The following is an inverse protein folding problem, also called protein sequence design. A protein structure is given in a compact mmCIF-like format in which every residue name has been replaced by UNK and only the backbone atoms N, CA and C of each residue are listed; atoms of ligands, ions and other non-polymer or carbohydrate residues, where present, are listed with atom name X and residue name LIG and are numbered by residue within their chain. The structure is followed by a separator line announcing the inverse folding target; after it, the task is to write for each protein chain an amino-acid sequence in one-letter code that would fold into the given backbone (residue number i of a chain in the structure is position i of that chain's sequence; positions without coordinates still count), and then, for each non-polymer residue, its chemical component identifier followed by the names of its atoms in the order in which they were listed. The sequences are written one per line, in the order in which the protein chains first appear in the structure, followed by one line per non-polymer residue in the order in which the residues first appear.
data_IF_844995412953
#
_entry.id   IF_844995412953
#
_cell.length_a   1.000
_cell.length_b   1.000
_cell.length_c   1.000
_cell.angle_alpha   90.00
_cell.angle_beta   90.00
_cell.angle_gamma   90.00
#
_symmetry.space_group_name_H-M   'P 1'
#
loop_
_entity.id
_entity.type
_entity.pdbx_description
1 polymer ?
#
# COMPACT_ATOMS: atom_id res chain seq x y z
N UNK A 1 -28.96 0.76 -32.62
CA UNK A 1 -28.86 1.44 -31.37
C UNK A 1 -28.09 1.37 -30.12
N UNK A 2 -27.11 0.73 -30.67
CA UNK A 2 -25.85 0.42 -29.76
C UNK A 2 -24.73 1.30 -30.23
N UNK A 3 -24.65 2.87 -31.01
CA UNK A 3 -24.36 3.31 -31.54
C UNK A 3 -24.41 4.41 -30.56
N UNK A 4 -25.16 5.40 -30.01
CA UNK A 4 -24.64 6.67 -29.24
C UNK A 4 -24.32 6.21 -28.15
N UNK A 5 -24.19 4.74 -27.20
CA UNK A 5 -23.07 4.66 -26.20
C UNK A 5 -21.49 4.18 -26.61
N UNK A 6 -21.50 3.64 -27.80
CA UNK A 6 -20.21 3.11 -28.72
C UNK A 6 -19.78 4.96 -29.12
N UNK A 7 -20.28 5.23 -29.83
CA UNK A 7 -20.07 6.61 -30.31
C UNK A 7 -19.33 7.92 -28.77
N UNK A 8 -20.18 7.62 -27.82
CA UNK A 8 -20.18 8.53 -26.56
C UNK A 8 -18.34 8.14 -26.01
N UNK A 9 -18.26 6.84 -26.37
CA UNK A 9 -16.99 6.12 -25.87
C UNK A 9 -15.52 6.19 -26.38
N UNK A 10 -16.26 6.60 -27.88
CA UNK A 10 -15.01 6.91 -28.60
C UNK A 10 -14.80 8.41 -29.25
N UNK A 11 -16.03 9.33 -28.73
CA UNK A 11 -15.85 10.52 -28.80
C UNK A 11 -15.55 10.94 -27.44
N UNK A 12 -14.27 12.06 -26.97
CA UNK A 12 -14.15 12.75 -25.77
C UNK A 12 -14.40 14.30 -25.95
N UNK A 13 -14.97 14.32 -24.63
CA UNK A 13 -15.63 16.10 -24.31
C UNK A 13 -14.25 16.76 -24.85
N UNK A 14 -13.14 16.69 -24.43
CA UNK A 14 -11.60 17.44 -24.63
C UNK A 14 -10.63 16.41 -25.59
N UNK A 15 -10.17 17.46 -26.40
CA UNK A 15 -9.05 17.20 -27.19
C UNK A 15 -7.64 16.59 -26.48
N UNK A 16 -7.32 15.42 -27.29
CA UNK A 16 -6.28 14.98 -26.14
C UNK A 16 -4.82 15.68 -26.63
N UNK A 17 -4.97 16.47 -27.60
CA UNK A 17 -3.36 16.91 -27.93
C UNK A 17 -3.18 18.00 -26.72
N UNK A 18 -3.50 19.18 -26.41
CA UNK A 18 -2.96 19.69 -24.93
C UNK A 18 -2.54 19.07 -24.16
N UNK A 19 -3.40 17.58 -24.11
CA UNK A 19 -3.24 17.08 -22.40
C UNK A 19 -1.72 16.13 -23.00
N UNK A 20 -1.80 15.54 -24.09
CA UNK A 20 -0.19 15.27 -24.42
C UNK A 20 0.77 15.84 -24.23
N UNK A 21 0.68 17.31 -24.66
CA UNK A 21 1.38 18.17 -24.95
C UNK A 21 2.11 18.47 -23.43
N UNK A 22 1.12 18.57 -22.63
CA UNK A 22 1.17 18.75 -21.16
C UNK A 22 2.10 17.96 -20.28
N UNK A 23 1.94 16.62 -20.31
CA UNK A 23 2.70 15.16 -20.19
C UNK A 23 3.85 14.99 -20.71
N UNK A 24 4.17 15.48 -21.68
CA UNK A 24 5.43 15.94 -22.57
C UNK A 24 6.09 16.92 -22.24
N UNK A 25 5.78 18.47 -21.61
CA UNK A 25 6.47 18.82 -20.93
C UNK A 25 6.79 18.72 -19.34
N UNK A 26 6.39 18.01 -18.84
CA UNK A 26 6.36 17.57 -17.46
C UNK A 26 7.46 16.09 -17.68
N UNK A 27 7.54 15.19 -18.14
CA UNK A 27 8.05 13.81 -18.25
C UNK A 27 8.68 14.58 -19.94
N UNK A 28 9.77 13.87 -19.87
CA UNK A 28 10.98 14.10 -20.87
C UNK A 28 10.21 12.90 -22.19
N UNK A 29 9.86 13.25 -23.82
CA UNK A 29 9.22 12.26 -24.71
C UNK A 29 9.97 11.02 -24.54
N UNK A 30 11.16 10.92 -24.28
CA UNK A 30 12.32 9.13 -24.44
C UNK A 30 12.22 8.83 -22.98
N UNK A 31 11.75 9.19 -22.00
CA UNK A 31 11.69 8.95 -20.56
C UNK A 31 10.93 7.11 -20.66
N UNK A 32 11.66 6.32 -20.31
CA UNK A 32 10.76 5.15 -20.24
C UNK A 32 10.57 4.81 -19.14
N UNK A 33 9.17 4.53 -19.07
CA UNK A 33 8.47 4.09 -17.36
C UNK A 33 9.41 3.00 -16.72
N UNK A 34 9.79 2.19 -17.49
CA UNK A 34 10.77 0.88 -16.79
C UNK A 34 12.14 0.49 -17.56
N UNK A 35 12.84 1.17 -16.37
CA UNK A 35 14.81 0.39 -17.31
C UNK A 35 14.84 2.23 -17.36
N UNK A 36 14.37 3.27 -17.52
CA UNK A 36 14.94 4.36 -18.39
C UNK A 36 15.73 5.38 -17.72
N UNK A 37 16.26 5.27 -16.33
CA UNK A 37 17.05 5.84 -15.30
C UNK A 37 18.38 5.43 -15.11
N UNK A 38 19.59 5.01 -15.84
CA UNK A 38 20.84 3.70 -15.15
C UNK A 38 21.52 5.03 -14.13
N UNK A 39 21.22 6.50 -13.90
CA UNK A 39 21.83 7.62 -13.47
C UNK A 39 21.30 7.88 -12.12
N UNK A 40 19.99 6.79 -11.74
CA UNK A 40 19.73 7.72 -10.45
C UNK A 40 20.37 6.62 -9.07
N UNK A 41 21.43 6.99 -9.25
CA UNK A 41 21.94 6.31 -7.58
C UNK A 41 21.27 6.33 -6.68
N UNK A 42 20.68 5.51 -6.33
CA UNK A 42 19.14 5.60 -5.23
C UNK A 42 18.61 4.52 -5.28
N UNK A 43 17.82 4.33 -4.14
CA UNK A 43 16.75 3.37 -3.68
C UNK A 43 15.62 3.89 -4.65
N UNK A 44 15.53 3.26 -5.74
CA UNK A 44 14.18 3.71 -6.90
C UNK A 44 12.40 3.07 -5.99
N UNK A 45 11.82 4.32 -5.86
CA UNK A 45 10.24 4.44 -5.59
C UNK A 45 10.06 3.69 -6.47
N UNK A 46 8.80 2.19 -5.99
CA UNK A 46 8.27 1.26 -6.90
C UNK A 46 7.31 2.10 -7.19
N UNK A 47 6.75 2.63 -8.65
CA UNK A 47 5.44 3.18 -8.96
C UNK A 47 4.45 2.89 -9.83
N UNK A 48 3.30 2.79 -9.57
CA UNK A 48 2.36 1.71 -10.73
C UNK A 48 1.23 2.65 -11.18
N UNK A 49 0.49 2.83 -11.94
CA UNK A 49 -0.30 3.48 -12.45
C UNK A 49 -1.54 1.98 -12.75
N UNK A 50 -2.89 2.30 -12.53
CA UNK A 50 -4.08 1.20 -13.40
C UNK A 50 -4.72 2.00 -14.50
N UNK A 51 -4.51 0.63 -15.04
CA UNK A 51 -5.60 1.12 -16.94
C UNK A 51 -6.50 0.01 -17.05
N UNK A 52 -7.27 0.10 -18.04
CA UNK A 52 -8.17 -0.46 -18.52
C UNK A 52 -8.08 -0.77 -19.61
N UNK A 53 -8.11 -1.85 -20.13
CA UNK A 53 -8.42 -2.24 -21.72
C UNK A 53 -9.64 -2.60 -22.57
N UNK A 54 -9.73 -2.62 -23.93
CA UNK A 54 -10.78 -2.87 -24.09
C UNK A 54 -11.68 -4.10 -24.05
N UNK A 55 -10.91 -4.68 -23.73
CA UNK A 55 -11.42 -6.42 -23.33
C UNK A 55 -11.54 -6.10 -21.36
N UNK A 56 -11.83 -5.17 -20.79
CA UNK A 56 -12.12 -5.14 -19.21
C UNK A 56 -11.52 -5.21 -18.79
N UNK A 57 -9.76 -5.66 -18.85
CA UNK A 57 -8.91 -6.14 -18.21
C UNK A 57 -8.26 -4.85 -17.47
N UNK A 58 -8.15 -4.71 -16.11
CA UNK A 58 -7.19 -4.10 -15.22
C UNK A 58 -5.32 -4.59 -15.73
N UNK A 59 -5.14 -3.61 -16.28
CA UNK A 59 -3.78 -3.57 -16.29
C UNK A 59 -2.88 -2.95 -15.49
N UNK A 60 -1.88 -3.13 -15.02
CA UNK A 60 -0.70 -2.63 -13.98
C UNK A 60 0.05 -1.75 -15.35
N UNK A 61 0.47 -1.01 -14.84
CA UNK A 61 1.86 0.31 -15.39
C UNK A 61 3.03 0.11 -14.32
N UNK A 62 4.19 -0.11 -14.78
CA UNK A 62 4.61 0.76 -12.99
C UNK A 62 6.07 0.35 -13.91
N UNK A 63 7.48 1.21 -13.01
CA UNK A 63 8.40 0.80 -13.30
C UNK A 63 9.32 -0.04 -12.74
N UNK A 64 8.53 -1.09 -12.76
CA UNK A 64 9.42 -2.21 -11.39
C UNK A 64 9.20 -3.59 -11.75
N UNK A 65 9.95 -4.59 -12.04
CA UNK A 65 9.52 -5.57 -12.09
C UNK A 65 9.30 -6.65 -10.85
N UNK A 66 8.19 -7.58 -11.35
CA UNK A 66 8.38 -8.47 -10.04
C UNK A 66 7.78 -10.40 -10.81
N UNK A 67 7.72 -10.72 -9.64
CA UNK A 67 7.48 -12.15 -10.27
C UNK A 67 5.66 -12.45 -10.50
N UNK A 68 4.52 -13.12 -10.95
CA UNK A 68 3.62 -13.00 -11.87
C UNK A 68 3.28 -14.19 -10.63
N UNK A 69 2.09 -13.58 -9.63
CA UNK A 69 1.39 -14.61 -8.87
C UNK A 69 0.66 -15.55 -9.65
N UNK A 70 0.51 -16.66 -9.09
CA UNK A 70 -0.27 -17.88 -9.48
C UNK A 70 -1.49 -17.33 -9.98
N UNK A 71 -2.02 -16.56 -9.35
CA UNK A 71 -3.89 -16.27 -9.49
C UNK A 71 -3.56 -14.73 -10.01
N UNK A 72 -3.35 -14.15 -11.10
CA UNK A 72 -3.33 -12.76 -10.70
C UNK A 72 -4.88 -12.08 -11.10
N UNK A 73 -4.51 -10.76 -9.94
CA UNK A 73 -5.83 -10.12 -9.56
C UNK A 73 -5.74 -9.17 -10.90
N UNK A 74 -4.82 -8.54 -11.68
CA UNK A 74 -4.69 -7.55 -12.39
C UNK A 74 -3.32 -8.07 -13.39
N UNK A 75 -3.76 -7.50 -15.00
CA UNK A 75 -2.76 -7.72 -16.07
C UNK A 75 -1.48 -6.85 -16.00
N UNK A 76 -0.48 -8.01 -15.27
CA UNK A 76 1.18 -6.51 -15.27
C UNK A 76 2.10 -6.23 -16.62
N UNK A 77 1.51 -5.37 -17.25
CA UNK A 77 2.43 -5.03 -18.37
C UNK A 77 3.29 -5.14 -18.40
N UNK A 78 4.27 -6.11 -19.04
CA UNK A 78 5.86 -6.10 -18.57
C UNK A 78 6.32 -6.39 -20.44
N UNK A 79 6.09 -5.87 -21.42
CA UNK A 79 6.40 -6.15 -22.66
C UNK A 79 7.98 -6.16 -23.07
N UNK A 80 8.53 -6.45 -24.45
CA UNK A 80 9.79 -6.25 -24.33
C UNK A 80 10.08 -4.74 -24.39
N UNK A 81 11.45 -4.33 -24.35
CA UNK A 81 11.96 -3.08 -24.56
C UNK A 81 11.61 -2.32 -25.28
N UNK A 82 11.22 -2.86 -27.08
CA UNK A 82 10.84 -2.40 -28.32
C UNK A 82 9.89 -1.86 -28.14
N UNK A 83 8.83 -2.67 -27.22
CA UNK A 83 7.57 -2.49 -26.62
C UNK A 83 7.09 -1.29 -25.42
N UNK A 84 8.22 -1.19 -24.49
CA UNK A 84 7.88 -0.28 -23.38
C UNK A 84 7.18 1.08 -23.47
N UNK A 85 6.70 1.36 -22.76
CA UNK A 85 5.75 2.51 -22.67
C UNK A 85 6.73 3.84 -22.07
N UNK A 86 6.84 5.05 -22.56
CA UNK A 86 6.82 6.29 -22.24
C UNK A 86 6.00 6.39 -21.10
N UNK A 87 6.77 7.34 -20.16
CA UNK A 87 6.12 7.88 -18.72
C UNK A 87 5.42 8.71 -19.26
N UNK A 88 4.77 9.52 -20.22
CA UNK A 88 3.67 10.40 -20.48
C UNK A 88 2.67 9.56 -21.18
N UNK A 89 3.20 8.40 -21.70
CA UNK A 89 2.10 7.49 -22.10
C UNK A 89 1.35 7.15 -21.35
N UNK A 90 2.25 6.16 -20.36
CA UNK A 90 1.53 5.84 -19.32
C UNK A 90 0.63 7.20 -18.31
N UNK A 91 1.09 7.89 -18.16
CA UNK A 91 0.38 8.97 -17.79
C UNK A 91 -1.02 9.09 -18.42
N UNK A 92 -1.29 9.17 -20.08
CA UNK A 92 -2.08 9.41 -21.10
C UNK A 92 -2.83 8.04 -21.04
N UNK A 93 -2.33 6.96 -20.57
CA UNK A 93 -3.30 5.79 -20.61
C UNK A 93 -3.97 5.63 -19.47
N UNK A 94 -3.60 6.27 -18.56
CA UNK A 94 -4.38 6.01 -16.52
C UNK A 94 -5.56 6.52 -17.07
N UNK A 95 -5.13 8.03 -17.47
CA UNK A 95 -6.01 9.14 -17.71
C UNK A 95 -7.22 9.30 -18.92
N UNK A 96 -7.17 8.50 -19.74
CA UNK A 96 -8.31 8.25 -20.61
C UNK A 96 -9.83 7.84 -20.13
N UNK A 97 -9.95 8.93 -19.51
CA UNK A 97 -11.38 8.49 -18.84
C UNK A 97 -13.02 8.32 -20.01
N UNK A 98 -13.70 7.70 -19.41
CA UNK A 98 -14.42 7.76 -20.94
C UNK A 98 -15.47 9.12 -20.35
N UNK A 99 -15.36 9.68 -22.10
CA UNK A 99 -16.94 10.56 -21.84
C UNK A 99 -15.75 11.98 -21.81
N UNK A 100 -14.60 11.84 -21.24
CA UNK A 100 -13.49 13.06 -21.24
C UNK A 100 -12.63 13.08 -22.40
N UNK A 101 -11.95 11.73 -22.36
CA UNK A 101 -10.91 12.01 -23.65
C UNK A 101 -11.56 10.42 -24.24
N UNK A 102 -10.54 10.51 -25.31
CA UNK A 102 -10.17 9.48 -26.21
C UNK A 102 -9.71 8.27 -25.48
N UNK A 103 -9.60 6.77 -25.82
CA UNK A 103 -9.00 5.88 -25.46
C UNK A 103 -7.69 6.28 -25.48
N UNK A 104 -6.39 5.46 -25.20
CA UNK A 104 -5.07 5.57 -25.57
C UNK A 104 -4.65 4.92 -26.76
N UNK A 105 -4.07 4.66 -27.87
CA UNK A 105 -3.93 3.40 -28.16
C UNK A 105 -2.36 3.43 -28.39
N UNK A 106 -2.21 2.86 -28.01
CA UNK A 106 -0.30 2.30 -27.63
C UNK A 106 0.11 1.62 -29.29
N UNK A 107 0.31 2.23 -30.04
CA UNK A 107 1.29 1.67 -31.30
C UNK A 107 2.02 0.38 -30.69
N UNK A 108 3.11 0.55 -30.12
CA UNK A 108 4.07 -0.55 -30.37
C UNK A 108 3.62 -2.10 -29.23
N UNK A 109 2.68 -1.98 -28.50
CA UNK A 109 2.05 -2.72 -27.63
C UNK A 109 0.58 -3.59 -28.28
N UNK A 110 0.24 -2.83 -29.48
CA UNK A 110 -0.88 -3.25 -30.25
C UNK A 110 -2.37 -2.93 -29.25
N UNK A 111 -2.44 -2.39 -28.08
CA UNK A 111 -2.95 -2.05 -27.04
C UNK A 111 -3.75 -0.84 -26.60
N UNK A 112 -5.48 -0.57 -27.19
CA UNK A 112 -5.94 0.60 -26.32
C UNK A 112 -6.50 0.25 -24.94
N UNK A 113 -5.92 1.56 -24.41
CA UNK A 113 -5.81 1.87 -22.62
C UNK A 113 -6.99 2.50 -22.29
N UNK A 114 -8.26 2.57 -21.68
CA UNK A 114 -8.87 3.52 -20.47
C UNK A 114 -8.62 3.60 -19.64
N UNK A 115 -8.92 4.70 -18.66
CA UNK A 115 -9.04 5.21 -17.36
C UNK A 115 -8.81 4.30 -16.44
N UNK A 116 -8.14 3.87 -15.34
CA UNK A 116 -8.21 2.37 -14.21
C UNK A 116 -8.69 3.05 -12.83
N UNK A 117 -9.98 4.16 -12.86
CA UNK A 117 -10.85 4.63 -12.46
C UNK A 117 -12.45 3.38 -13.23
N UNK A 118 -12.00 2.87 -13.93
CA UNK A 118 -13.24 2.30 -14.29
C UNK A 118 -13.37 1.10 -13.76
N UNK A 119 -12.19 0.89 -13.19
CA UNK A 119 -12.00 -0.49 -12.10
C UNK A 119 -11.61 -0.40 -11.07
N UNK A 120 -10.69 0.50 -10.51
CA UNK A 120 -9.83 0.76 -9.67
C UNK A 120 -9.74 2.23 -9.16
N UNK A 121 -10.81 3.11 -9.14
CA UNK A 121 -10.33 4.64 -8.61
C UNK A 121 -10.15 4.76 -7.71
N UNK A 122 -10.34 3.66 -6.33
CA UNK A 122 -8.86 3.48 -5.07
C UNK A 122 -8.03 2.31 -5.76
N UNK A 123 -6.71 2.43 -6.51
CA UNK A 123 -5.89 1.33 -6.08
C UNK A 123 -5.47 0.43 -4.97
N UNK A 124 -6.15 0.83 -3.86
CA UNK A 124 -5.65 0.73 -2.48
C UNK A 124 -5.43 -1.29 -3.01
N UNK A 125 -6.46 -1.87 -3.26
CA UNK A 125 -5.96 -3.59 -3.49
C UNK A 125 -5.25 -3.92 -4.36
N UNK A 126 -4.74 -3.49 -5.11
CA UNK A 126 -4.08 -3.19 -6.42
C UNK A 126 -2.88 -2.95 -5.64
N UNK A 127 -2.59 -1.69 -4.98
CA UNK A 127 -0.90 -1.35 -4.18
C UNK A 127 -1.00 -2.90 -2.95
N UNK A 128 -1.82 -3.04 -2.67
CA UNK A 128 -1.21 -4.09 -1.67
C UNK A 128 -1.05 -5.10 -1.93
N UNK A 129 -1.99 -5.83 -2.84
CA UNK A 129 -1.08 -7.32 -3.41
C UNK A 129 0.11 -7.14 -4.72
N UNK A 130 0.42 -5.28 -5.34
CA UNK A 130 1.71 -5.75 -6.05
C UNK A 130 3.19 -5.01 -4.95
N UNK A 131 2.38 -4.69 -3.51
CA UNK A 131 3.50 -4.88 -2.52
C UNK A 131 4.32 -5.86 -1.80
N UNK A 132 3.28 -7.08 -2.20
CA UNK A 132 3.55 -7.92 -1.61
C UNK A 132 4.26 -9.29 -2.51
N UNK A 133 3.79 -8.77 -4.11
CA UNK A 133 4.60 -9.05 -4.96
C UNK A 133 6.05 -8.75 -5.44
N UNK A 134 6.03 -7.81 -4.83
CA UNK A 134 7.60 -6.87 -5.13
C UNK A 134 8.00 -7.34 -3.68
N UNK A 135 7.68 -7.37 -2.70
CA UNK A 135 8.37 -7.89 -1.48
C UNK A 135 7.62 -9.21 -0.88
N UNK A 136 8.02 -10.44 -1.15
CA UNK A 136 7.27 -11.89 -0.94
C UNK A 136 8.03 -12.13 0.79
N UNK A 137 8.72 -11.79 1.02
CA UNK A 137 9.52 -11.84 2.32
C UNK A 137 8.64 -11.03 3.19
N UNK A 138 7.84 -9.93 3.30
CA UNK A 138 7.41 -9.12 4.20
C UNK A 138 5.68 -8.99 4.01
N UNK A 139 5.64 -10.16 3.32
CA UNK A 139 3.85 -10.00 2.96
C UNK A 139 3.01 -10.58 3.71
N UNK A 140 3.36 -10.92 5.07
CA UNK A 140 2.92 -11.38 6.04
C UNK A 140 3.43 -10.80 7.50
N UNK A 141 3.84 -9.68 6.99
CA UNK A 141 4.06 -8.51 8.06
C UNK A 141 2.90 -7.64 8.31
N UNK A 142 3.01 -6.96 9.10
CA UNK A 142 2.57 -5.52 8.90
C UNK A 142 2.98 -4.40 7.79
N UNK A 143 2.49 -3.40 7.57
CA UNK A 143 2.92 -2.26 6.68
C UNK A 143 3.36 -1.38 8.02
N UNK A 144 4.03 -0.61 8.01
CA UNK A 144 4.89 0.66 8.79
C UNK A 144 3.90 1.57 8.59
N UNK A 145 3.43 1.97 6.97
CA UNK A 145 1.65 2.45 6.86
C UNK A 145 1.18 2.37 5.44
N UNK A 146 0.35 2.71 5.61
CA UNK A 146 -0.71 2.59 4.11
C UNK A 146 -1.40 3.70 4.98
N UNK A 147 -1.12 4.81 3.39
CA UNK A 147 -1.98 6.29 3.29
C UNK A 147 -2.67 6.12 2.08
N UNK A 148 -3.87 6.31 1.90
CA UNK A 148 -4.85 6.48 0.93
C UNK A 148 -5.27 7.85 0.60
N UNK A 149 -5.12 8.54 -0.13
CA UNK A 149 -5.16 9.95 -0.25
C UNK A 149 -6.43 10.40 -1.80
N UNK A 150 -7.69 10.41 -1.27
CA UNK A 150 -8.91 10.50 -1.60
C UNK A 150 -9.22 11.75 -2.80
N UNK A 151 -9.92 12.24 -3.55
CA UNK A 151 -9.94 13.22 -4.62
C UNK A 151 -11.15 14.05 -3.91
N UNK A 152 -11.66 13.88 -2.71
CA UNK A 152 -12.90 14.41 -2.26
C UNK A 152 -14.29 13.71 -2.87
N UNK A 153 -15.31 13.68 -1.74
CA UNK A 153 -16.68 12.41 -1.87
C UNK A 153 -17.56 13.61 -2.46
N UNK A 154 -18.68 13.81 -3.32
CA UNK A 154 -19.82 13.93 -3.86
C UNK A 154 -20.88 13.72 -2.74
N UNK A 155 -21.47 14.84 -2.18
CA UNK A 155 -22.50 13.97 -1.16
C UNK A 155 -23.74 13.46 -1.92
N UNK A 156 -23.62 13.63 -3.60
CA UNK A 156 -24.84 12.93 -4.39
C UNK A 156 -24.62 11.25 -4.58
N UNK A 157 -23.10 10.96 -4.13
CA UNK A 157 -22.90 9.91 -5.10
C UNK A 157 -23.28 9.04 -3.11
N UNK A 158 -23.08 9.31 -2.42
CA UNK A 158 -23.29 8.59 -1.30
C UNK A 158 -24.84 7.79 -0.91
N UNK A 159 -25.56 8.63 -1.49
CA UNK A 159 -27.28 8.18 -1.33
C UNK A 159 -27.82 7.44 -2.89
N UNK A 160 -27.21 6.73 -3.08
CA UNK A 160 -26.99 5.99 -4.46
C UNK A 160 -27.12 4.51 -3.91
N UNK A 161 -26.70 4.24 -2.68
CA UNK A 161 -26.37 2.81 -2.68
C UNK A 161 -27.58 2.55 -1.74
N UNK A 162 -28.99 2.39 -2.05
CA UNK A 162 -29.97 1.46 -1.90
C UNK A 162 -30.65 1.67 -3.10
N UNK A 163 -29.78 1.10 -4.03
CA UNK A 163 -30.11 0.88 -5.08
C UNK A 163 -30.98 -1.15 -5.21
N UNK A 164 -30.45 -1.74 -3.78
CA UNK A 164 -30.83 -3.67 -3.96
C UNK A 164 -32.27 -3.79 -4.37
N UNK A 165 -32.79 -2.59 -3.25
CA UNK A 165 -34.40 -2.56 -3.61
C UNK A 165 -35.03 -2.39 -4.79
N UNK A 166 -34.43 -1.67 -5.58
CA UNK A 166 -34.57 -1.51 -6.91
C UNK A 166 -34.84 -2.59 -7.80
N UNK A 167 -33.58 -3.28 -7.67
CA UNK A 167 -33.30 -4.22 -8.55
C UNK A 167 -33.74 -5.38 -8.11
N UNK A 168 -34.52 -5.55 -6.72
CA UNK A 168 -35.46 -6.65 -6.72
C UNK A 168 -36.74 -6.72 -6.66
N UNK A 169 -37.44 -5.49 -6.96
CA UNK A 169 -38.62 -4.99 -7.04
C UNK A 169 -39.02 -5.32 -8.58
N UNK A 170 -37.66 -5.17 -9.53
CA UNK A 170 -37.59 -4.98 -11.12
C UNK A 170 -37.71 -6.33 -11.65
N UNK A 171 -36.71 -7.36 -10.84
CA UNK A 171 -36.37 -8.52 -11.07
C UNK A 171 -37.70 -9.58 -10.58
N UNK A 172 -38.61 -9.09 -9.72
CA UNK A 172 -40.10 -9.42 -9.16
C UNK A 172 -41.01 -9.58 -10.11
N UNK A 173 -40.77 -8.24 -11.18
CA UNK A 173 -41.91 -7.75 -11.66
C UNK A 173 -41.88 -8.20 -12.95
N UNK A 174 -40.73 -8.77 -13.22
CA UNK A 174 -40.66 -9.71 -14.64
C UNK A 174 -40.88 -11.09 -14.33
N UNK A 175 -42.70 -11.24 -14.63
CA UNK A 175 -42.61 -12.37 -14.69
C UNK A 175 -43.23 -13.49 -15.79
N UNK A 176 -43.45 -14.78 -15.98
CA UNK A 176 -43.20 -15.91 -16.83
C UNK A 176 -43.62 -15.66 -18.31
N UNK A 177 -44.52 -14.63 -18.54
CA UNK A 177 -45.04 -14.74 -19.22
C UNK A 177 -45.02 -13.24 -20.65
N UNK A 178 -44.29 -13.13 -21.52
CA UNK A 178 -44.40 -12.30 -22.08
C UNK A 178 -43.96 -12.22 -23.80
N UNK A 179 -45.14 -11.01 -24.50
CA UNK A 179 -44.77 -11.54 -25.99
C UNK A 179 -43.72 -9.74 -26.38
N UNK A 180 -43.24 -10.34 -27.28
CA UNK A 180 -42.12 -9.82 -28.12
C UNK A 180 -41.50 -8.88 -28.35
N UNK A 181 -41.85 -7.71 -28.88
CA UNK A 181 -41.86 -6.30 -29.55
C UNK A 181 -41.56 -5.17 -28.11
N UNK A 182 -42.58 -4.25 -27.42
CA UNK A 182 -42.41 -3.68 -26.52
C UNK A 182 -41.72 -3.95 -25.41
N UNK A 183 -40.79 -4.67 -25.53
CA UNK A 183 -40.63 -5.37 -24.00
C UNK A 183 -38.42 -4.97 -24.22
N UNK A 184 -38.10 -5.55 -25.42
CA UNK A 184 -36.63 -5.33 -25.02
C UNK A 184 -35.80 -3.97 -25.23
N UNK A 185 -36.89 -2.97 -25.48
CA UNK A 185 -36.09 -1.79 -24.76
C UNK A 185 -36.45 -1.45 -23.39
N UNK A 186 -37.63 -2.02 -22.70
CA UNK A 186 -36.98 -1.58 -21.46
C UNK A 186 -35.97 -2.82 -20.67
N UNK A 187 -36.30 -3.66 -21.17
CA UNK A 187 -35.10 -4.88 -20.65
C UNK A 187 -33.46 -4.09 -21.03
N UNK A 188 -33.28 -3.54 -22.52
CA UNK A 188 -32.43 -3.10 -22.75
C UNK A 188 -31.98 -2.25 -21.78
N UNK A 189 -32.99 -0.90 -21.27
CA UNK A 189 -32.83 0.04 -20.34
C UNK A 189 -32.06 -0.31 -19.12
N UNK A 190 -32.73 -1.06 -18.66
CA UNK A 190 -32.15 -1.74 -17.00
C UNK A 190 -30.61 -2.53 -17.48
N UNK A 191 -30.66 -3.15 -18.24
CA UNK A 191 -28.90 -3.87 -18.37
C UNK A 191 -28.12 -2.53 -18.53
N UNK A 192 -28.25 -1.49 -19.70
CA UNK A 192 -27.73 -0.13 -19.51
C UNK A 192 -28.08 0.47 -18.38
N UNK A 193 -28.77 0.46 -17.34
CA UNK A 193 -28.68 1.12 -16.05
C UNK A 193 -27.84 0.19 -15.34
N UNK A 194 -27.96 -1.12 -15.24
CA UNK A 194 -27.57 -1.77 -14.06
C UNK A 194 -25.73 -1.87 -14.31
N UNK A 195 -25.03 -1.70 -15.79
CA UNK A 195 -23.98 -1.22 -16.47
C UNK A 195 -23.48 -0.02 -15.92
N UNK A 196 -24.23 0.68 -15.92
CA UNK A 196 -23.85 2.56 -16.09
C UNK A 196 -23.92 2.08 -14.14
N UNK A 197 -24.83 1.36 -13.42
CA UNK A 197 -24.59 1.76 -12.17
C UNK A 197 -22.99 0.62 -11.64
N UNK A 198 -22.97 -0.30 -12.16
CA UNK A 198 -21.38 -0.99 -12.10
C UNK A 198 -20.42 -0.07 -12.12
N UNK A 199 -20.65 1.06 -13.16
CA UNK A 199 -19.21 1.74 -13.69
C UNK A 199 -19.24 3.08 -12.70
N UNK A 200 -20.34 3.40 -11.46
CA UNK A 200 -20.27 4.57 -10.96
C UNK A 200 -20.39 3.52 -9.38
N UNK A 201 -20.18 2.53 -9.26
CA UNK A 201 -19.69 1.67 -8.02
C UNK A 201 -18.09 1.58 -8.10
N UNK A 202 -18.02 1.28 -9.53
CA UNK A 202 -16.36 1.29 -9.43
C UNK A 202 -15.68 2.49 -9.37
N UNK A 203 -16.35 3.31 -9.39
CA UNK A 203 -16.15 4.84 -9.15
C UNK A 203 -15.96 5.52 -7.42
N UNK A 204 -16.61 4.52 -6.58
CA UNK A 204 -16.74 5.01 -5.29
C UNK A 204 -15.20 4.33 -4.40
N UNK A 205 -14.61 5.32 -4.57
CA UNK A 205 -13.33 5.30 -3.66
C UNK A 205 -13.01 4.99 -1.85
N UNK A 206 -13.95 5.29 -1.36
CA UNK A 206 -14.65 5.20 -0.31
C UNK A 206 -14.98 3.93 0.51
N UNK A 207 -16.03 3.12 -0.49
CA UNK A 207 -16.28 1.32 -0.38
C UNK A 207 -15.26 0.73 -0.88
N UNK A 208 -14.38 1.35 -1.79
CA UNK A 208 -13.56 0.33 -1.95
C UNK A 208 -12.16 0.28 -1.04
N UNK A 209 -12.32 1.39 -0.52
CA UNK A 209 -11.32 1.27 0.81
C UNK A 209 -12.03 0.90 2.15
N UNK A 210 -13.02 0.84 2.22
CA UNK A 210 -13.56 0.20 3.43
C UNK A 210 -13.76 -1.21 3.39
N UNK A 211 -14.32 -1.81 1.73
CA UNK A 211 -14.16 -3.19 1.66
C UNK A 211 -12.59 -4.02 2.11
N UNK A 212 -11.88 -3.50 1.32
CA UNK A 212 -10.44 -3.73 1.57
C UNK A 212 -9.68 -3.74 3.15
N UNK A 213 -10.25 -2.65 3.64
CA UNK A 213 -9.97 -2.25 5.23
C UNK A 213 -10.45 -3.72 5.95
N UNK A 214 -11.94 -3.92 5.92
CA UNK A 214 -12.61 -4.80 6.31
C UNK A 214 -11.87 -6.24 6.42
N UNK A 215 -11.47 -6.54 4.83
CA UNK A 215 -11.03 -7.80 4.89
C UNK A 215 -9.88 -8.04 5.29
N UNK A 216 -9.19 -7.24 5.25
CA UNK A 216 -7.81 -6.25 6.35
C UNK A 216 -8.29 -6.79 7.37
N UNK A 217 -8.83 -6.37 8.46
CA UNK A 217 -9.09 -6.79 9.83
C UNK A 217 -8.15 -6.71 10.64
N UNK A 218 -7.32 -5.35 10.75
CA UNK A 218 -5.97 -5.05 11.43
C UNK A 218 -6.32 -5.44 13.04
N UNK A 219 -5.43 -5.75 13.42
CA UNK A 219 -5.42 -5.84 15.48
C UNK A 219 -5.89 -4.55 15.45
N UNK A 220 -6.40 -4.34 16.49
CA UNK A 220 -6.61 -2.94 17.16
C UNK A 220 -5.25 -2.07 17.21
N UNK A 221 -4.39 -2.69 17.73
CA UNK A 221 -2.94 -2.17 17.61
C UNK A 221 -1.74 -1.71 16.38
N UNK A 222 -2.68 -2.22 15.64
CA UNK A 222 -2.08 -1.89 14.13
C UNK A 222 -3.39 -0.88 12.95
N UNK A 223 -4.54 -0.48 13.92
CA UNK A 223 -5.47 0.23 13.14
C UNK A 223 -4.97 1.72 12.76
N UNK A 224 -3.65 2.57 13.09
CA UNK A 224 -3.45 3.57 13.10
C UNK A 224 -2.54 3.48 11.60
N UNK A 225 -1.69 2.17 11.59
CA UNK A 225 -1.08 1.96 10.21
C UNK A 225 -1.71 2.26 8.68
N UNK A 226 -2.94 1.85 8.74
CA UNK A 226 -4.26 2.04 7.77
C UNK A 226 -4.79 3.42 7.77
N UNK A 227 -4.66 4.83 7.31
CA UNK A 227 -4.84 5.85 7.07
C UNK A 227 -5.54 6.42 5.63
N UNK A 228 -6.67 6.24 5.71
CA UNK A 228 -7.76 7.48 4.48
C UNK A 228 -7.73 8.76 4.74
N UNK A 229 -7.38 9.85 3.98
CA UNK A 229 -7.41 11.07 4.04
C UNK A 229 -8.29 11.32 2.65
N UNK A 230 -9.55 12.01 2.75
CA UNK A 230 -10.59 11.98 2.28
C UNK A 230 -11.67 13.53 2.52
N UNK A 231 -12.04 14.32 1.55
CA UNK A 231 -12.63 15.31 2.01
C UNK A 231 -13.98 14.90 1.35
N UNK A 232 -15.02 15.71 2.63
CA UNK A 232 -17.02 15.74 2.03
C UNK A 232 -17.10 17.31 1.41
N UNK A 233 -17.39 17.27 0.20
CA UNK A 233 -17.84 18.31 -0.37
C UNK A 233 -19.26 18.89 0.23
N UNK A 234 -19.41 20.10 0.33
CA UNK A 234 -20.71 21.17 0.82
C UNK A 234 -21.60 20.86 -0.03
N UNK A 235 -21.53 20.16 -1.67
CA UNK A 235 -22.04 20.86 -2.92
C UNK A 235 -21.16 19.59 -4.52
N UNK A 236 -21.76 19.85 -5.16
CA UNK A 236 -21.38 19.47 -6.65
C UNK A 236 -20.02 19.79 -7.46
N UNK A 237 -18.54 19.32 -7.37
CA UNK A 237 -17.49 19.17 -7.67
C UNK A 237 -17.37 18.38 -8.70
N UNK A 238 -17.65 19.05 -9.59
CA UNK A 238 -17.32 18.20 -11.26
C UNK A 238 -15.77 18.23 -11.63
N UNK A 239 -15.43 17.19 -11.77
CA UNK A 239 -13.69 16.57 -12.50
C UNK A 239 -12.92 17.76 -13.16
N UNK A 240 -14.19 17.82 -14.17
CA UNK A 240 -13.49 18.70 -15.24
C UNK A 240 -13.42 20.20 -15.21
N UNK A 241 -14.22 21.10 -13.93
CA UNK A 241 -14.72 22.19 -13.90
C UNK A 241 -13.65 22.88 -13.03
N UNK A 242 -12.60 23.94 -13.89
CA UNK A 242 -11.82 24.65 -12.87
C UNK A 242 -12.08 25.22 -12.02
N UNK A 243 -13.28 25.90 -12.11
CA UNK A 243 -13.32 26.96 -11.08
C UNK A 243 -14.26 26.33 -9.45
N UNK A 244 -13.90 25.05 -9.80
CA UNK A 244 -14.67 24.43 -8.56
C UNK A 244 -13.31 24.13 -7.61
N UNK A 245 -11.72 24.28 -8.25
CA UNK A 245 -10.40 23.80 -7.53
C UNK A 245 -10.76 25.16 -6.05
N UNK A 246 -10.80 25.82 -6.14
CA UNK A 246 -11.55 26.68 -4.77
C UNK A 246 -12.12 26.11 -3.56
N UNK A 247 -13.64 25.37 -4.12
CA UNK A 247 -13.66 24.59 -3.19
C UNK A 247 -13.00 23.32 -2.85
N UNK A 248 -12.52 22.67 -3.65
CA UNK A 248 -11.53 21.57 -3.52
C UNK A 248 -10.86 21.74 -1.84
N UNK A 249 -10.41 23.45 -2.28
CA UNK A 249 -9.14 24.05 -1.43
C UNK A 249 -9.76 24.29 0.02
N UNK A 250 -11.31 24.91 0.31
CA UNK A 250 -11.66 24.88 1.27
C UNK A 250 -12.11 24.10 1.77
N UNK A 251 -12.31 23.08 1.00
CA UNK A 251 -13.02 21.38 1.84
C UNK A 251 -11.84 20.78 2.99
N UNK A 252 -10.74 20.91 2.00
CA UNK A 252 -9.27 20.45 2.71
C UNK A 252 -9.13 21.57 3.76
N UNK A 253 -8.72 22.64 3.67
CA UNK A 253 -9.17 23.82 4.32
C UNK A 253 -9.94 23.54 6.62
N UNK A 254 -11.22 23.27 5.90
CA UNK A 254 -12.08 22.72 6.74
C UNK A 254 -12.45 21.94 7.40
N UNK A 255 -11.60 20.64 7.44
CA UNK A 255 -12.03 19.25 7.09
C UNK A 255 -10.92 18.29 7.90
N UNK A 256 -9.77 18.81 6.91
CA UNK A 256 -8.67 18.06 7.28
C UNK A 256 -7.45 18.99 8.58
N UNK A 257 -7.35 18.05 10.15
CA UNK A 257 -6.52 18.67 10.84
C UNK A 257 -5.77 18.53 10.63
N UNK A 258 -4.47 19.66 10.74
CA UNK A 258 -2.63 20.07 10.96
C UNK A 258 -2.55 18.82 12.19
N UNK A 259 -3.31 18.42 12.89
CA UNK A 259 -2.63 17.17 14.01
C UNK A 259 -2.50 16.23 13.26
N UNK A 260 -3.53 15.75 12.48
CA UNK A 260 -3.85 14.42 11.98
C UNK A 260 -2.71 14.23 10.80
N UNK A 261 -2.08 15.59 9.49
CA UNK A 261 -0.79 15.24 9.07
C UNK A 261 0.55 15.26 9.79
N UNK A 262 0.36 16.10 11.09
CA UNK A 262 1.51 15.73 12.16
C UNK A 262 1.42 14.36 12.48
N UNK A 263 0.94 13.61 12.96
CA UNK A 263 0.58 12.18 13.18
C UNK A 263 1.52 11.86 11.57
N UNK A 264 0.79 11.66 11.15
CA UNK A 264 1.40 11.11 9.58
C UNK A 264 2.74 11.41 9.33
N UNK A 265 2.98 12.77 9.20
CA UNK A 265 4.71 12.88 8.99
C UNK A 265 5.29 12.18 9.96
N UNK A 266 4.94 12.49 11.46
CA UNK A 266 5.62 11.69 12.35
C UNK A 266 5.91 9.60 12.42
N UNK A 267 4.82 9.46 11.44
CA UNK A 267 4.45 7.71 11.28
C UNK A 267 6.06 8.18 9.71
N UNK A 268 6.07 8.57 8.76
CA UNK A 268 6.31 8.57 7.67
C UNK A 268 7.78 8.37 8.12
N UNK A 269 8.13 9.94 8.77
CA UNK A 269 9.62 9.58 9.47
C UNK A 269 10.20 8.68 10.22
N UNK A 270 9.39 7.88 11.43
CA UNK A 270 9.72 7.11 11.96
C UNK A 270 9.83 5.82 11.26
N UNK A 271 9.24 5.25 9.94
CA UNK A 271 9.82 4.45 8.77
C UNK A 271 10.80 4.30 8.13
N UNK A 272 11.24 5.81 8.23
CA UNK A 272 12.27 6.13 7.48
C UNK A 272 13.69 5.58 8.69
N UNK A 273 13.24 4.98 9.71
CA UNK A 273 14.32 4.22 10.61
C UNK A 273 14.49 2.27 10.08
N UNK A 274 15.30 1.65 10.85
CA UNK A 274 14.66 0.21 10.92
C UNK A 274 16.72 0.32 11.66
N UNK A 275 15.67 -1.28 12.35
CA UNK A 275 16.80 -1.59 13.30
C UNK A 275 17.27 -3.18 12.28
N UNK A 276 18.51 -3.74 12.36
CA UNK A 276 19.19 -4.44 11.78
C UNK A 276 20.68 -5.24 12.98
N UNK A 277 20.67 -6.39 12.95
CA UNK A 277 21.97 -6.89 14.03
C UNK A 277 22.23 -8.52 13.11
N UNK A 278 23.55 -8.57 13.52
CA UNK A 278 23.98 -10.02 13.10
C UNK A 278 23.65 -10.87 14.09
N UNK A 279 24.70 -11.98 13.59
CA UNK A 279 23.97 -13.20 14.24
C UNK A 279 24.48 -13.57 16.01
N UNK A 280 26.27 -12.86 16.18
CA UNK A 280 26.68 -12.68 17.38
C UNK A 280 26.35 -12.28 18.11
N UNK A 281 25.23 -11.05 17.81
CA UNK A 281 24.91 -9.79 18.51
C UNK A 281 23.38 -10.22 19.10
N UNK A 282 22.86 -11.64 19.44
CA UNK A 282 22.04 -12.60 20.21
C UNK A 282 22.82 -13.47 20.91
N UNK A 283 22.27 -13.46 22.26
CA UNK A 283 23.07 -14.32 23.22
C UNK A 283 21.66 -14.62 24.10
N UNK A 284 21.21 -16.19 24.08
CA UNK A 284 20.31 -17.02 25.06
C UNK A 284 20.65 -17.00 26.60
N UNK A 285 20.01 -15.85 27.61
CA UNK A 285 20.36 -16.43 28.53
C UNK A 285 19.82 -17.55 29.23
N UNK A 286 20.66 -17.86 30.50
CA UNK A 286 20.08 -19.26 31.47
C UNK A 286 18.35 -19.43 31.62
N UNK A 287 17.84 -17.75 31.99
CA UNK A 287 16.77 -17.52 32.73
C UNK A 287 15.43 -17.86 31.58
N UNK A 288 16.03 -17.90 30.12
CA UNK A 288 14.97 -17.73 29.10
C UNK A 288 14.86 -16.35 28.53
N UNK A 289 15.23 -15.66 28.93
CA UNK A 289 15.81 -14.09 28.36
C UNK A 289 16.58 -14.10 27.34
N UNK A 290 17.35 -13.26 26.47
CA UNK A 290 18.25 -13.00 25.80
C UNK A 290 18.76 -11.79 25.57
N UNK A 291 20.04 -11.70 25.19
CA UNK A 291 20.79 -10.09 25.40
C UNK A 291 20.92 -9.80 23.99
N UNK A 292 20.44 -8.42 23.37
CA UNK A 292 20.61 -7.90 21.72
C UNK A 292 21.66 -7.21 21.77
N UNK A 293 22.27 -6.76 21.07
CA UNK A 293 23.17 -5.78 20.11
C UNK A 293 22.43 -5.49 18.73
N UNK A 294 22.73 -4.29 18.24
CA UNK A 294 22.99 -4.35 16.48
C UNK A 294 22.75 -2.86 16.31
N UNK A 295 22.30 -2.51 15.11
CA UNK A 295 22.38 -0.76 14.85
C UNK A 295 20.98 -0.39 13.97
N UNK A 296 20.74 0.71 14.25
CA UNK A 296 19.57 1.46 13.66
C UNK A 296 20.28 2.30 12.41
N UNK A 297 20.26 2.52 11.42
CA UNK A 297 20.14 2.72 10.17
C UNK A 297 18.98 3.72 9.56
N UNK A 298 19.13 4.28 8.75
CA UNK A 298 18.03 4.98 7.87
C UNK A 298 18.37 4.72 6.89
N UNK A 299 17.07 4.91 5.66
CA UNK A 299 16.86 4.09 4.46
C UNK A 299 16.87 5.37 3.49
N UNK A 300 16.67 6.75 3.89
CA UNK A 300 17.39 8.06 2.88
C UNK A 300 18.94 8.20 3.21
N UNK A 301 19.22 8.99 1.96
CA UNK A 301 20.13 9.08 1.59
C UNK A 301 20.77 10.08 1.07
N UNK A 302 21.75 10.89 1.35
CA UNK A 302 22.22 12.17 0.24
C UNK A 302 21.53 13.11 0.31
N UNK A 303 20.70 14.46 0.05
CA UNK A 303 20.43 15.20 0.42
C UNK A 303 18.36 15.01 0.69
N UNK A 304 17.91 13.58 0.92
CA UNK A 304 16.81 13.39 1.46
C UNK A 304 17.31 12.99 2.84
N UNK A 305 18.47 12.90 2.88
CA UNK A 305 19.14 12.16 4.82
C UNK A 305 19.71 13.74 5.04
N UNK A 306 20.29 14.78 4.61
CA UNK A 306 20.47 15.99 4.89
C UNK A 306 19.06 16.53 5.10
N UNK A 307 18.03 17.08 4.19
CA UNK A 307 16.73 17.55 4.20
C UNK A 307 15.97 16.57 5.88
N UNK A 308 16.01 15.57 6.07
CA UNK A 308 15.46 15.25 7.36
C UNK A 308 16.13 15.70 8.61
N UNK A 309 17.47 15.45 8.75
CA UNK A 309 18.47 15.88 9.74
C UNK A 309 18.27 17.65 10.55
N UNK A 310 18.02 18.12 8.98
CA UNK A 310 17.60 19.96 9.20
C UNK A 310 16.65 19.59 9.47
N UNK A 311 15.42 19.42 9.35
CA UNK A 311 14.32 19.08 9.72
C UNK A 311 13.93 18.54 11.41
N UNK A 312 15.28 17.99 11.24
CA UNK A 312 14.77 17.06 13.15
C UNK A 312 15.71 18.09 14.11
N UNK A 313 16.66 18.91 13.51
CA UNK A 313 17.33 19.70 14.26
C UNK A 313 16.17 20.83 14.38
N UNK A 314 15.39 21.47 13.58
CA UNK A 314 14.22 22.24 13.90
C UNK A 314 13.19 22.06 14.93
N UNK A 315 13.30 20.71 15.03
CA UNK A 315 12.17 20.17 15.91
C UNK A 315 12.46 20.11 17.35
N UNK A 316 14.37 19.63 17.57
CA UNK A 316 14.44 20.16 18.40
C UNK A 316 14.88 21.68 19.12
N UNK A 317 14.77 22.74 18.51
CA UNK A 317 15.08 24.07 18.70
C UNK A 317 16.48 24.78 19.05
N UNK A 318 16.74 25.95 19.46
CA UNK A 318 18.56 26.02 19.34
C UNK A 318 18.97 24.94 20.82
N UNK A 319 20.55 24.63 20.48
CA UNK A 319 20.77 24.25 21.32
C UNK A 319 21.13 24.80 22.53
N UNK A 320 20.51 24.67 24.07
CA UNK A 320 20.24 24.85 25.15
C UNK A 320 20.55 23.98 26.41
N UNK A 321 21.84 24.25 27.58
CA UNK A 321 21.39 23.24 28.65
C UNK A 321 19.68 22.47 29.13
N UNK A 322 19.50 21.37 28.54
CA UNK A 322 18.09 20.71 28.85
C UNK A 322 16.83 20.64 27.73
N UNK A 323 17.94 21.11 26.27
CA UNK A 323 17.13 21.02 25.34
C UNK A 323 16.57 19.74 25.08
N UNK A 324 15.56 19.60 24.39
CA UNK A 324 14.60 18.63 23.77
C UNK A 324 15.93 17.88 22.92
N UNK A 325 15.82 16.36 22.23
CA UNK A 325 16.64 15.97 21.02
C UNK A 325 15.52 14.69 20.66
N UNK A 326 15.20 14.31 19.54
CA UNK A 326 14.62 13.53 19.20
C UNK A 326 15.72 11.93 19.59
N UNK A 327 14.78 11.08 20.33
CA UNK A 327 15.07 9.99 20.83
C UNK A 327 14.57 8.91 20.35
N UNK A 328 15.10 7.67 20.16
CA UNK A 328 14.88 6.43 19.84
C UNK A 328 14.47 5.42 21.60
N UNK A 329 13.10 4.91 21.67
CA UNK A 329 12.72 4.40 23.00
C UNK A 329 12.41 3.27 22.78
N UNK A 330 13.14 2.34 23.06
CA UNK A 330 13.04 0.63 23.34
C UNK A 330 12.48 -0.31 24.25
N UNK A 331 11.45 -0.92 23.98
CA UNK A 331 10.41 -0.94 25.05
C UNK A 331 10.06 -2.32 24.56
N UNK A 332 9.94 -3.30 25.55
CA UNK A 332 9.34 -4.84 25.62
C UNK A 332 7.95 -4.94 26.01
N UNK A 333 7.25 -5.42 25.08
CA UNK A 333 5.64 -6.03 24.57
C UNK A 333 5.58 -7.31 25.37
N UNK A 334 4.46 -7.19 26.33
CA UNK A 334 4.07 -8.99 26.88
C UNK A 334 2.77 -8.97 26.21
N UNK A 335 2.13 -9.94 25.76
CA UNK A 335 0.90 -10.17 25.24
C UNK A 335 -0.07 -9.79 27.09
N UNK A 336 0.53 -10.83 27.58
CA UNK A 336 0.06 -10.99 28.94
C UNK A 336 0.44 -10.40 30.21
N UNK A 337 0.79 -9.04 30.41
CA UNK A 337 1.24 -7.94 31.07
C UNK A 337 0.50 -6.83 30.54
N UNK A 338 -0.27 -5.94 31.43
CA UNK A 338 -0.74 -4.79 31.00
C UNK A 338 0.01 -3.48 30.94
N UNK A 339 1.46 -3.58 31.22
CA UNK A 339 2.16 -2.70 31.27
C UNK A 339 3.79 -3.11 30.32
N UNK A 340 3.84 -2.47 29.70
CA UNK A 340 5.05 -2.01 28.63
C UNK A 340 6.51 -2.06 29.47
N UNK A 341 7.58 -2.34 29.78
CA UNK A 341 8.47 -2.05 29.87
C UNK A 341 9.91 -1.43 29.00
N UNK A 342 9.50 0.29 29.76
CA UNK A 342 10.95 0.83 28.89
C UNK A 342 12.25 0.33 29.27
N UNK A 343 12.87 -0.24 28.44
CA UNK A 343 14.29 -0.46 28.17
C UNK A 343 15.60 -0.08 28.35
N UNK A 344 15.04 1.50 27.51
CA UNK A 344 16.21 2.21 26.64
C UNK A 344 15.64 3.38 26.31
N UNK A 345 16.38 4.73 26.62
CA UNK A 345 16.29 5.65 25.61
C UNK A 345 17.34 6.19 25.34
N UNK A 346 17.55 6.71 23.74
CA UNK A 346 18.63 6.93 23.56
C UNK A 346 18.74 8.52 22.61
N UNK A 347 19.75 9.47 23.19
CA UNK A 347 19.27 10.81 23.23
C UNK A 347 20.58 10.90 22.92
N UNK A 348 20.92 10.85 21.40
CA UNK A 348 22.40 11.35 20.63
C UNK A 348 22.14 12.03 19.58
N UNK A 349 23.19 13.42 19.44
CA UNK A 349 23.19 14.26 18.85
C UNK A 349 23.47 14.04 16.79
N UNK A 350 22.29 13.02 16.70
CA UNK A 350 22.77 12.28 15.29
C UNK A 350 22.36 13.36 13.96
N UNK A 351 20.89 14.22 14.47
CA UNK A 351 20.28 15.16 13.51
C UNK A 351 21.46 16.15 12.34
N UNK A 352 22.53 16.47 13.62
CA UNK A 352 23.61 17.41 13.27
C UNK A 352 24.60 16.64 12.27
N UNK A 353 24.75 15.37 12.41
CA UNK A 353 25.78 14.39 11.36
C UNK A 353 24.86 14.02 10.69
N UNK A 354 23.39 13.80 10.43
CA UNK A 354 22.72 13.75 9.07
C UNK A 354 22.83 14.99 8.46
N UNK A 355 22.45 15.78 9.05
CA UNK A 355 22.49 17.40 8.04
C UNK A 355 24.00 17.76 7.27
N UNK A 356 24.96 17.28 8.33
CA UNK A 356 26.80 17.85 7.52
C UNK A 356 27.20 16.64 7.11
N UNK A 357 27.40 15.02 7.30
CA UNK A 357 27.47 14.03 6.87
C UNK A 357 27.07 13.89 5.98
N UNK A 358 25.70 13.71 5.80
CA UNK A 358 24.82 13.49 5.00
C UNK A 358 24.75 11.37 4.59
N UNK A 359 25.51 11.08 6.41
CA UNK A 359 25.20 9.80 7.04
C UNK A 359 24.38 9.54 8.26
N UNK A 360 23.80 8.16 8.67
CA UNK A 360 23.38 7.64 9.47
C UNK A 360 23.50 6.51 10.00
N UNK A 361 24.09 6.24 11.16
CA UNK A 361 24.52 4.78 11.87
C UNK A 361 24.54 4.71 13.08
N UNK A 362 23.79 3.98 13.94
CA UNK A 362 23.72 3.94 15.73
C UNK A 362 23.64 3.49 15.75
N UNK A 363 24.84 2.81 16.85
CA UNK A 363 24.81 1.65 17.61
C UNK A 363 24.13 1.92 18.33
N UNK A 364 22.71 0.20 19.02
CA UNK A 364 22.23 0.51 20.21
C UNK A 364 23.02 -0.33 21.02
N UNK A 365 22.90 -0.16 22.28
CA UNK A 365 23.57 -0.60 23.50
C UNK A 365 22.84 -1.74 24.06
N UNK A 366 23.84 -3.01 24.91
CA UNK A 366 22.91 -4.42 24.67
C UNK A 366 21.58 -4.15 25.27
N UNK A 367 20.57 -4.75 24.85
CA UNK A 367 19.02 -4.75 25.58
C UNK A 367 18.77 -5.93 25.91
N UNK A 368 18.26 -5.89 27.05
CA UNK A 368 18.09 -7.17 27.75
C UNK A 368 16.57 -7.29 27.37
N UNK A 369 16.14 -8.70 27.22
CA UNK A 369 14.81 -8.80 26.45
C UNK A 369 14.55 -10.55 27.57
N UNK A 370 13.59 -10.49 28.50
CA UNK A 370 13.32 -11.47 29.44
C UNK A 370 12.98 -12.65 28.73
N UNK A 371 12.43 -12.59 27.94
CA UNK A 371 12.02 -13.58 26.93
C UNK A 371 11.58 -13.80 25.53
N UNK A 372 11.75 -14.92 25.28
CA UNK A 372 11.88 -15.58 23.52
C UNK A 372 10.56 -14.87 23.11
N UNK A 373 9.73 -14.64 23.73
CA UNK A 373 8.12 -14.31 23.37
C UNK A 373 7.37 -13.11 23.18
N UNK A 374 8.33 -11.99 23.88
CA UNK A 374 8.54 -10.77 24.05
C UNK A 374 8.71 -9.97 22.99
N UNK A 375 7.60 -8.91 22.08
CA UNK A 375 7.63 -8.36 21.16
C UNK A 375 8.71 -7.31 21.61
N UNK A 376 9.45 -7.01 20.63
CA UNK A 376 10.20 -5.75 20.90
C UNK A 376 9.68 -4.54 20.11
N UNK A 377 9.78 -3.46 20.84
CA UNK A 377 9.16 -2.38 19.76
C UNK A 377 10.66 -0.40 19.97
N UNK A 378 10.92 -0.38 19.05
CA UNK A 378 11.57 0.55 18.92
C UNK A 378 11.07 1.96 18.53
N UNK A 379 10.76 2.96 19.35
CA UNK A 379 9.56 4.10 18.66
C UNK A 379 10.45 5.11 18.75
N UNK A 380 10.40 6.22 18.00
CA UNK A 380 10.87 7.47 17.26
C UNK A 380 10.28 8.73 18.13
N UNK A 381 10.61 9.25 18.88
CA UNK A 381 10.05 10.78 20.20
C UNK A 381 10.63 11.78 18.75
N UNK A 382 10.08 12.55 18.50
CA UNK A 382 10.51 13.72 17.86
C UNK A 382 10.30 14.64 18.60
N UNK A 383 9.35 15.10 19.07
CA UNK A 383 8.95 16.40 19.94
C UNK A 383 8.77 16.05 21.63
N UNK A 384 8.70 16.99 22.50
CA UNK A 384 8.78 16.98 23.48
C UNK A 384 7.86 16.28 24.33
N UNK A 385 6.45 17.34 23.81
CA UNK A 385 4.96 17.19 24.00
C UNK A 385 4.40 15.95 23.58
N UNK A 386 5.13 15.06 23.04
CA UNK A 386 4.78 13.76 22.36
C UNK A 386 4.73 12.85 23.95
N UNK A 387 3.25 12.37 23.81
CA UNK A 387 3.17 11.47 25.15
C UNK A 387 3.58 9.83 24.40
N UNK A 388 3.24 8.92 25.35
CA UNK A 388 4.05 7.43 25.06
C UNK A 388 2.97 6.92 23.71
N UNK A 389 1.30 7.43 23.87
CA UNK A 389 0.58 6.78 22.64
C UNK A 389 0.33 7.65 21.51
N UNK A 390 1.55 8.62 21.21
CA UNK A 390 2.23 9.39 20.33
C UNK A 390 2.98 9.24 19.57
N UNK A 391 3.75 8.26 20.19
CA UNK A 391 5.45 7.57 19.23
C UNK A 391 4.71 6.67 18.20
N UNK A 392 5.71 6.61 17.09
CA UNK A 392 5.39 5.29 16.43
C UNK A 392 6.64 4.52 15.69
N UNK A 393 6.41 3.28 15.63
CA UNK A 393 7.20 2.31 15.59
C UNK A 393 7.82 2.69 14.14
N UNK A 394 9.42 2.26 14.35
CA UNK A 394 10.32 2.55 13.33
C UNK A 394 9.79 1.24 12.15
N UNK A 395 10.75 1.26 11.29
CA UNK A 395 10.09 0.53 10.28
C UNK A 395 10.72 -1.02 10.79
N UNK A 396 9.58 -2.24 10.31
CA UNK A 396 9.08 -3.57 10.92
C UNK A 396 8.88 -3.88 12.23
N UNK A 397 8.70 -2.83 13.39
CA UNK A 397 8.76 -2.69 14.46
C UNK A 397 6.62 -2.54 14.59
N UNK A 398 6.13 -3.49 15.85
CA UNK A 398 6.60 -4.45 16.72
C UNK A 398 7.19 -5.31 16.18
N UNK A 399 8.09 -6.20 16.90
CA UNK A 399 8.77 -8.09 16.17
C UNK A 399 9.60 -8.70 17.10
N UNK A 400 9.37 -9.94 17.08
CA UNK A 400 9.91 -10.74 18.16
C UNK A 400 11.60 -11.33 17.22
N UNK A 401 12.29 -10.26 17.86
CA UNK A 401 14.11 -10.62 17.42
C UNK A 401 14.54 -11.76 17.34
N UNK A 402 14.23 -12.37 18.57
CA UNK A 402 14.43 -14.14 18.28
C UNK A 402 14.37 -14.74 16.93
N UNK A 403 12.96 -14.26 16.61
CA UNK A 403 12.70 -15.30 15.33
C UNK A 403 12.93 -14.88 14.21
N UNK A 404 13.79 -13.46 13.93
CA UNK A 404 14.32 -12.85 12.60
C UNK A 404 16.07 -13.55 13.24
N UNK A 405 16.21 -13.53 14.08
CA UNK A 405 17.86 -14.48 14.26
C UNK A 405 17.63 -15.91 14.12
N UNK A 406 16.62 -16.43 14.34
CA UNK A 406 16.12 -18.12 13.74
C UNK A 406 16.18 -18.50 12.41
N UNK A 407 16.00 -16.93 11.67
CA UNK A 407 15.66 -17.10 10.01
C UNK A 407 17.04 -16.79 9.47
N UNK A 408 18.11 -16.10 10.27
CA UNK A 408 19.06 -15.68 9.85
C UNK A 408 20.35 -16.84 10.23
N UNK A 409 20.00 -17.69 10.78
CA UNK A 409 20.89 -18.69 11.42
C UNK A 409 20.31 -19.93 10.14
N UNK A 410 19.48 -19.83 9.88
CA UNK A 410 18.41 -20.62 8.86
C UNK A 410 18.95 -20.27 7.39
N UNK A 411 19.20 -19.72 6.87
CA UNK A 411 19.64 -18.61 5.91
C UNK A 411 21.27 -19.33 5.70
N UNK A 412 22.01 -19.20 6.64
CA UNK A 412 23.06 -19.35 6.80
C UNK A 412 23.71 -21.26 6.85
N UNK A 413 23.08 -21.94 7.13
CA UNK A 413 23.38 -23.19 7.36
C UNK A 413 22.34 -23.53 6.20
N UNK A 414 21.60 -23.14 5.33
CA UNK A 414 21.41 -23.97 4.35
C UNK A 414 21.54 -23.47 2.98
N UNK A 415 22.70 -22.47 3.01
CA UNK A 415 24.07 -22.21 2.29
C UNK A 415 25.15 -23.07 2.31
N UNK A 416 25.43 -23.29 3.72
CA UNK A 416 26.39 -24.77 4.02
C UNK A 416 25.68 -25.72 3.97
N UNK A 417 25.86 -26.52 2.83
CA UNK A 417 25.80 -28.14 2.38
C UNK A 417 26.10 -28.62 3.52
N UNK A 418 25.51 -29.58 4.79
CA UNK A 418 26.02 -30.22 5.83
C UNK A 418 25.36 -31.45 5.58
N UNK A 419 25.57 -32.72 5.46
CA UNK A 419 25.28 -33.67 4.94
C UNK A 419 24.14 -34.37 5.63
N UNK A 420 23.06 -35.15 5.29
CA UNK A 420 22.14 -36.22 5.96
C UNK A 420 22.57 -36.72 7.44
N UNK A 421 22.58 -36.28 8.26
CA UNK A 421 23.16 -36.45 9.80
C UNK A 421 22.46 -35.69 11.17
N UNK A 422 21.64 -35.05 10.97
CA UNK A 422 20.70 -34.18 11.95
C UNK A 422 19.56 -33.69 12.10
N UNK A 423 18.71 -34.57 10.73
CA UNK A 423 17.19 -34.62 11.24
C UNK A 423 16.34 -34.93 12.46
N UNK A 424 17.10 -35.33 13.16
CA UNK A 424 16.25 -36.62 14.39
C UNK A 424 16.00 -35.77 15.35
N UNK A 425 16.52 -34.26 15.76
CA UNK A 425 15.96 -34.15 16.67
C UNK A 425 14.29 -32.55 16.75
N UNK A 426 14.40 -32.23 15.51
CA UNK A 426 13.44 -31.03 15.59
C UNK A 426 11.63 -31.73 15.21
N UNK A 427 11.51 -32.81 15.28
CA UNK A 427 10.09 -33.44 15.01
C UNK A 427 9.47 -34.23 15.72
N UNK A 428 9.51 -33.48 17.37
CA UNK A 428 8.83 -33.87 18.25
C UNK A 428 7.51 -32.79 18.79
N UNK A 429 7.75 -31.63 18.54
CA UNK A 429 6.31 -30.45 18.64
C UNK A 429 5.76 -30.10 17.18
N UNK A 430 4.94 -31.41 16.98
CA UNK A 430 3.60 -30.57 16.68
C UNK A 430 2.47 -31.86 16.25
N UNK A 431 1.90 -32.32 17.21
CA UNK A 431 0.88 -33.45 17.09
C UNK A 431 -0.42 -32.33 17.39
N UNK A 432 -1.11 -32.13 16.31
CA UNK A 432 -2.74 -31.45 16.08
C UNK A 432 -2.80 -30.91 14.63
N UNK A 433 -3.21 -32.09 14.22
CA UNK A 433 -4.62 -32.34 13.17
C UNK A 433 -4.55 -33.00 12.44
N UNK A 434 -5.25 -34.13 12.76
CA UNK A 434 -5.96 -35.14 12.16
C UNK A 434 -7.51 -36.10 12.57
N UNK A 435 -8.38 -35.21 12.66
CA UNK A 435 -9.91 -35.52 12.24
C UNK A 435 -10.41 -35.12 11.10
N UNK A 436 -11.41 -35.53 10.63
CA UNK A 436 -11.81 -35.31 9.18
C UNK A 436 -11.16 -35.77 7.68
N UNK A 437 -11.07 -37.15 7.50
CA UNK A 437 -11.44 -37.87 6.23
C UNK A 437 -11.69 -38.98 6.62
N UNK A 438 -13.21 -38.59 6.53
CA UNK A 438 -14.27 -40.71 7.01
C UNK A 438 -14.04 -40.81 5.42
N UNK A 439 -13.77 -42.62 5.22
CA UNK A 439 -14.08 -43.18 4.64
C UNK A 439 -14.09 -43.66 3.50
N UNK A 440 -13.87 -44.00 1.90
CA UNK A 440 -14.78 -44.54 1.15
C UNK A 440 -13.93 -45.98 0.97
N UNK A 441 -14.20 -46.97 1.22
CA UNK A 441 -13.71 -48.38 0.87
C UNK A 441 -14.18 -48.44 -0.70
N UNK A 442 -13.14 -48.69 -1.62
CA UNK A 442 -13.48 -50.11 -2.78
C UNK A 442 -13.91 -51.58 -2.28
N UNK A 443 -14.46 -52.26 -2.53
CA UNK A 443 -14.70 -53.90 -2.36
C UNK A 443 -14.32 -53.84 -3.78
N UNK A 444 -13.23 -54.91 -3.70
CA UNK A 444 -13.05 -56.16 -4.61
C UNK A 444 -13.29 -56.66 -4.41
N UNK A 445 -14.45 -57.02 -5.34
CA UNK A 445 -15.38 -58.86 -5.20
C UNK A 445 -14.69 -59.53 -6.78
N UNK A 446 -14.19 -60.54 -6.58
CA UNK A 446 -13.63 -61.34 -7.21
C UNK A 446 -14.80 -63.43 -7.55
N UNK A 447 -15.56 -62.94 -8.46
CA UNK A 447 -15.97 -63.66 -9.15
C UNK A 447 -17.49 -63.73 -9.67
#
# INVERSE_FOLDING_TARGET
MLQPVISTINHGTYLTGPLEKAFKEVFPPDYVLFGGNKNSEGVSVKAAVTTTTRQSRVVVLSNYNRKSPKIPLNHFHRPGPEKEMMLWEAARATSAAPSYFRPFAHTASEQVYLDGGIYHNSPILVADVESKAIWPSSRDRQPDIILSVGTGIDPRKETAVDTSVAVEALVSSVGSDLPIDRDRRSYLEVLMRLGYDHLINGLDSERAWNEWLQIKAPDPRNERRYRRLNVRFKGPVRMDKFDDIKKCRDAVTEQIDDTEILKIADQLISSCFYFHFEQEEIRELRNGGYDCTGRISCRLFGDSLQKLGAHLEKLSGPPKPGHFRPSFVIREIRPNRKRTRKLLEIKPDWPKTMRGEKKFAMDVPLVLISSERAETEILLKLRPDQEDKDLFPISGFPRRLQDDHKVILQERWGSQLIPHKLATKLNRSTTLSRVLTGGIRERDDSN
#
